data_IF_813028972808
#
_entry.id   IF_813028972808
#
_cell.length_a   1.000
_cell.length_b   1.000
_cell.length_c   1.000
_cell.angle_alpha   90.00
_cell.angle_beta   90.00
_cell.angle_gamma   90.00
#
_symmetry.space_group_name_H-M   'P 1'
#
loop_
_entity.id
_entity.type
_entity.pdbx_description
1 polymer ?
#
# COMPACT_ATOMS: atom_id res chain seq x y z
N UNK A 1 -47.14 -12.28 -59.97
CA UNK A 1 -47.50 -13.00 -60.22
C UNK A 1 -46.71 -14.55 -60.50
N UNK A 2 -47.83 -15.71 -60.02
CA UNK A 2 -46.82 -16.72 -59.13
C UNK A 2 -46.11 -17.40 -59.80
N UNK A 3 -45.33 -18.28 -59.93
CA UNK A 3 -44.17 -20.07 -59.99
C UNK A 3 -45.08 -20.32 -61.55
N UNK A 4 -44.09 -21.35 -61.95
CA UNK A 4 -42.92 -21.91 -62.26
C UNK A 4 -42.88 -23.29 -62.80
N UNK A 5 -41.84 -23.41 -63.31
CA UNK A 5 -41.56 -25.06 -63.65
C UNK A 5 -40.67 -24.82 -65.66
N UNK A 6 -39.90 -25.92 -65.91
CA UNK A 6 -39.14 -26.75 -64.90
C UNK A 6 -38.16 -27.10 -66.16
N UNK A 7 -37.02 -27.52 -66.11
CA UNK A 7 -35.86 -28.47 -66.51
C UNK A 7 -36.06 -28.43 -68.22
N UNK A 8 -34.81 -28.95 -69.12
CA UNK A 8 -34.34 -29.34 -69.92
C UNK A 8 -33.00 -29.21 -70.07
N UNK A 9 -32.04 -30.51 -70.20
CA UNK A 9 -30.75 -30.22 -70.81
C UNK A 9 -30.49 -30.58 -72.01
N UNK A 10 -29.32 -29.57 -72.58
CA UNK A 10 -28.28 -30.26 -73.29
C UNK A 10 -26.99 -30.21 -73.30
N UNK A 11 -26.21 -31.45 -73.96
CA UNK A 11 -25.03 -31.93 -73.66
C UNK A 11 -23.82 -32.00 -75.14
N UNK A 12 -22.48 -32.57 -74.09
CA UNK A 12 -22.02 -32.94 -74.62
C UNK A 12 -19.94 -32.74 -75.05
N UNK A 13 -19.27 -33.72 -74.82
CA UNK A 13 -18.93 -34.90 -75.77
C UNK A 13 -17.24 -35.33 -74.52
N UNK A 14 -17.71 -36.74 -74.35
CA UNK A 14 -16.08 -37.02 -74.14
C UNK A 14 -15.25 -37.54 -75.05
N UNK A 15 -14.15 -38.32 -74.97
CA UNK A 15 -13.74 -39.31 -74.12
C UNK A 15 -12.45 -39.65 -73.92
N UNK A 16 -11.38 -39.94 -73.05
CA UNK A 16 -10.45 -41.55 -72.87
C UNK A 16 -10.36 -41.68 -71.22
N UNK A 17 -10.25 -43.07 -71.36
CA UNK A 17 -10.16 -43.75 -70.05
C UNK A 17 -8.47 -44.68 -70.57
N UNK A 18 -7.75 -44.96 -69.52
CA UNK A 18 -6.46 -45.67 -69.50
C UNK A 18 -6.36 -46.04 -67.97
N UNK A 19 -6.88 -47.60 -67.63
CA UNK A 19 -6.49 -48.09 -66.91
C UNK A 19 -5.42 -48.63 -66.08
N UNK A 20 -5.15 -48.40 -64.75
CA UNK A 20 -3.84 -49.67 -64.09
C UNK A 20 -3.85 -49.55 -62.65
N UNK A 21 -3.68 -50.61 -61.68
CA UNK A 21 -3.61 -51.32 -60.97
C UNK A 21 -3.40 -50.32 -59.32
N UNK A 22 -4.13 -51.04 -58.44
CA UNK A 22 -4.37 -51.11 -56.61
C UNK A 22 -3.19 -51.25 -56.77
N UNK A 23 -1.83 -50.51 -55.89
CA UNK A 23 -1.52 -50.78 -54.52
C UNK A 23 -1.72 -50.74 -53.44
N UNK A 24 -2.00 -51.21 -52.15
CA UNK A 24 -1.87 -50.75 -50.65
C UNK A 24 -0.81 -50.40 -50.35
N UNK A 25 -0.84 -49.44 -49.87
CA UNK A 25 0.55 -49.19 -48.86
C UNK A 25 -0.13 -48.00 -47.63
N UNK A 26 0.70 -48.08 -46.81
CA UNK A 26 0.19 -47.67 -45.54
C UNK A 26 -0.10 -46.44 -45.14
N UNK A 27 -1.17 -46.02 -44.09
CA UNK A 27 -1.52 -44.95 -43.50
C UNK A 27 0.09 -44.07 -43.30
N UNK A 28 0.23 -43.21 -44.11
CA UNK A 28 1.04 -42.28 -43.66
C UNK A 28 0.60 -41.09 -42.07
N UNK A 29 1.05 -40.78 -41.24
CA UNK A 29 0.35 -39.39 -40.62
C UNK A 29 0.66 -37.97 -41.23
N UNK A 30 -0.56 -38.00 -40.98
CA UNK A 30 -0.39 -36.02 -40.93
C UNK A 30 0.92 -35.17 -40.21
N UNK A 31 1.51 -34.69 -41.19
CA UNK A 31 1.90 -33.42 -40.27
C UNK A 31 1.46 -33.01 -39.14
N UNK A 32 1.96 -33.28 -37.72
CA UNK A 32 1.10 -32.16 -36.90
C UNK A 32 1.16 -30.99 -36.95
N UNK A 33 0.56 -30.64 -36.82
CA UNK A 33 -0.09 -28.89 -36.24
C UNK A 33 1.12 -28.30 -35.45
N UNK A 34 1.47 -27.80 -35.63
CA UNK A 34 3.20 -27.01 -34.33
C UNK A 34 2.37 -26.40 -33.72
N UNK A 35 2.41 -27.53 -32.53
CA UNK A 35 1.63 -26.31 -31.18
C UNK A 35 2.69 -25.15 -31.27
N UNK A 36 2.58 -24.39 -31.00
CA UNK A 36 2.72 -22.82 -31.23
C UNK A 36 3.65 -22.97 -29.37
N UNK A 37 4.64 -22.87 -29.18
CA UNK A 37 4.77 -22.69 -27.61
C UNK A 37 3.89 -21.80 -26.77
N UNK A 38 3.38 -22.25 -26.22
CA UNK A 38 2.41 -21.61 -24.89
C UNK A 38 3.49 -20.66 -24.43
N UNK A 39 3.36 -19.18 -24.87
CA UNK A 39 4.25 -18.33 -24.43
C UNK A 39 3.25 -18.24 -23.03
N UNK A 40 3.97 -18.93 -22.06
CA UNK A 40 3.78 -18.37 -20.37
C UNK A 40 3.83 -17.06 -20.39
N UNK A 41 2.99 -15.90 -20.55
CA UNK A 41 3.03 -14.79 -20.17
C UNK A 41 3.29 -15.01 -18.86
N UNK A 42 4.15 -14.41 -18.40
CA UNK A 42 5.35 -14.50 -17.29
C UNK A 42 4.37 -13.41 -16.78
N UNK A 43 3.94 -13.47 -15.75
CA UNK A 43 2.94 -12.47 -14.70
C UNK A 43 4.23 -11.49 -14.62
N UNK A 44 3.68 -9.96 -15.20
CA UNK A 44 4.31 -9.30 -14.78
C UNK A 44 3.81 -8.69 -13.50
N UNK A 45 5.12 -8.88 -12.38
CA UNK A 45 4.93 -8.56 -11.24
C UNK A 45 4.70 -7.13 -11.19
N UNK A 46 3.36 -7.02 -10.71
CA UNK A 46 3.25 -5.42 -10.54
C UNK A 46 4.51 -4.97 -9.52
N UNK A 47 5.14 -3.81 -9.96
CA UNK A 47 6.29 -3.30 -9.17
C UNK A 47 5.69 -2.62 -7.93
N UNK A 48 5.76 -3.38 -6.77
CA UNK A 48 5.25 -2.65 -5.41
C UNK A 48 5.16 -1.25 -5.38
N UNK A 49 4.57 -0.28 -5.78
CA UNK A 49 4.55 0.95 -5.55
C UNK A 49 4.86 1.36 -4.50
N UNK A 50 4.46 0.78 -3.31
CA UNK A 50 4.56 1.02 -1.53
C UNK A 50 5.47 0.53 -1.04
N UNK A 51 5.52 0.79 -0.17
CA UNK A 51 6.67 0.27 1.35
C UNK A 51 5.79 -1.07 1.99
N UNK A 52 4.62 -1.14 2.10
CA UNK A 52 3.72 -2.29 2.34
C UNK A 52 4.93 -2.49 3.72
N UNK A 53 5.10 -1.73 4.78
CA UNK A 53 5.46 -2.38 5.62
C UNK A 53 4.86 -3.26 6.70
N UNK A 54 5.11 -4.42 6.90
CA UNK A 54 4.01 -5.18 7.79
C UNK A 54 5.10 -5.89 8.94
N UNK A 55 4.04 -6.40 10.35
CA UNK A 55 4.93 -6.33 11.62
C UNK A 55 3.54 -7.49 11.58
N UNK A 56 5.00 -8.68 11.95
CA UNK A 56 4.48 -9.98 12.68
C UNK A 56 5.29 -10.50 13.56
N UNK A 57 4.53 -11.47 14.37
CA UNK A 57 5.18 -12.42 15.40
C UNK A 57 6.33 -12.77 15.09
N UNK A 58 8.23 -12.92 15.19
CA UNK A 58 8.72 -14.14 14.65
C UNK A 58 8.67 -15.14 14.34
N UNK A 59 8.56 -16.05 13.15
CA UNK A 59 7.82 -17.51 13.22
C UNK A 59 8.90 -18.11 13.66
N UNK A 60 8.47 -19.42 14.01
CA UNK A 60 9.21 -20.27 14.92
C UNK A 60 10.33 -20.72 13.89
N UNK A 61 10.27 -20.90 12.23
CA UNK A 61 11.40 -21.38 11.80
C UNK A 61 12.88 -20.42 12.03
N UNK A 62 12.27 -18.82 11.54
CA UNK A 62 12.91 -17.94 11.87
C UNK A 62 13.41 -17.26 13.33
N UNK A 63 12.87 -17.93 14.19
CA UNK A 63 13.31 -18.00 15.64
C UNK A 63 15.06 -19.30 15.89
N UNK A 64 14.58 -20.33 15.46
CA UNK A 64 15.31 -21.11 15.46
C UNK A 64 16.61 -21.04 14.72
N UNK A 65 16.45 -20.46 13.35
CA UNK A 65 17.67 -19.55 12.68
C UNK A 65 18.57 -18.89 13.18
N UNK A 66 17.87 -17.77 13.96
CA UNK A 66 18.45 -17.00 15.03
C UNK A 66 19.16 -17.90 16.05
N UNK A 67 18.69 -18.51 16.68
CA UNK A 67 19.05 -19.30 17.74
C UNK A 67 20.43 -20.23 16.90
N UNK A 68 19.94 -20.69 15.93
CA UNK A 68 21.24 -21.64 14.98
C UNK A 68 22.63 -20.71 15.16
N UNK A 69 22.47 -19.48 14.37
CA UNK A 69 23.13 -18.50 14.25
C UNK A 69 23.66 -17.98 15.26
N UNK A 70 23.77 -18.46 16.21
CA UNK A 70 23.82 -17.48 17.97
C UNK A 70 23.83 -16.12 17.57
N UNK A 71 22.84 -15.83 17.02
CA UNK A 71 22.54 -14.57 16.97
C UNK A 71 21.45 -14.00 18.09
N UNK A 72 21.44 -15.13 19.22
CA UNK A 72 20.74 -15.29 20.44
C UNK A 72 20.94 -16.24 21.23
N UNK A 73 21.18 -16.75 22.81
CA UNK A 73 21.37 -17.55 23.38
C UNK A 73 20.65 -17.18 24.62
N UNK A 74 21.49 -17.84 26.05
CA UNK A 74 20.81 -18.04 27.01
C UNK A 74 21.57 -16.52 28.09
N UNK A 75 21.01 -15.34 28.74
CA UNK A 75 21.42 -14.19 28.60
C UNK A 75 21.58 -12.82 28.10
N UNK A 76 20.89 -13.29 26.86
CA UNK A 76 20.33 -12.01 25.63
C UNK A 76 19.13 -11.36 26.71
N UNK A 77 19.01 -9.92 26.20
CA UNK A 77 18.13 -9.52 27.08
C UNK A 77 16.76 -9.60 26.58
N UNK A 78 16.19 -9.95 25.66
CA UNK A 78 14.61 -10.36 24.67
C UNK A 78 14.85 -11.70 24.43
N UNK A 79 13.70 -12.15 24.50
CA UNK A 79 13.41 -13.75 23.68
C UNK A 79 12.47 -13.34 22.86
N UNK A 80 12.16 -14.57 21.93
CA UNK A 80 11.59 -14.52 21.19
C UNK A 80 9.62 -13.78 20.84
N UNK A 81 9.51 -13.59 21.67
CA UNK A 81 7.75 -13.26 22.32
C UNK A 81 7.92 -11.27 22.62
N UNK A 82 9.44 -11.18 23.00
CA UNK A 82 9.59 -9.37 23.05
C UNK A 82 10.40 -8.84 21.32
N UNK A 83 10.14 -9.54 20.73
CA UNK A 83 10.62 -9.29 19.37
C UNK A 83 9.95 -9.17 18.38
N UNK A 84 9.75 -8.61 17.14
CA UNK A 84 8.89 -8.68 15.76
C UNK A 84 9.53 -8.45 14.66
N UNK A 85 9.50 -9.12 13.38
CA UNK A 85 9.36 -9.10 12.36
C UNK A 85 9.01 -8.15 11.35
N UNK A 86 9.88 -7.18 10.98
CA UNK A 86 9.11 -5.75 10.05
C UNK A 86 9.77 -5.89 8.99
N UNK A 87 8.79 -6.58 7.66
CA UNK A 87 8.89 -6.82 6.67
C UNK A 87 8.38 -5.24 5.65
N UNK A 88 9.50 -4.65 5.04
CA UNK A 88 9.14 -3.77 4.61
C UNK A 88 9.89 -3.18 3.10
N UNK A 89 9.59 -2.82 2.08
CA UNK A 89 9.99 -2.56 0.91
C UNK A 89 11.15 -1.10 1.00
N UNK A 90 12.39 -1.40 -0.22
CA UNK A 90 13.32 -0.29 -0.49
C UNK A 90 13.76 -0.06 -1.44
N UNK A 91 14.05 1.30 -2.04
CA UNK A 91 14.91 1.07 -2.98
C UNK A 91 16.41 0.69 -2.67
N UNK A 92 16.83 0.23 -3.94
CA UNK A 92 18.03 -0.27 -4.09
C UNK A 92 19.07 0.68 -3.95
N UNK A 93 20.34 0.85 -4.26
CA UNK A 93 20.97 1.36 -4.98
C UNK A 93 20.93 1.90 -6.70
N UNK A 94 20.70 0.33 -7.17
CA UNK A 94 20.11 0.11 -8.41
C UNK A 94 18.54 1.02 -8.65
N UNK A 95 18.12 1.71 -8.02
CA UNK A 95 16.51 1.98 -8.00
C UNK A 95 15.62 1.05 -7.99
N UNK A 96 15.97 -0.49 -8.11
CA UNK A 96 15.06 -1.19 -7.79
C UNK A 96 14.63 -1.52 -6.76
N UNK A 97 12.70 -1.94 -6.62
CA UNK A 97 12.03 -2.18 -5.41
C UNK A 97 12.52 -3.35 -4.86
N UNK A 98 13.19 -3.77 -3.78
CA UNK A 98 13.46 -5.09 -3.27
C UNK A 98 12.72 -4.87 -1.62
N UNK A 99 12.31 -5.97 -1.31
CA UNK A 99 11.37 -6.18 0.11
C UNK A 99 12.98 -6.88 1.18
N UNK A 100 12.70 -6.13 2.07
CA UNK A 100 13.98 -6.40 3.32
C UNK A 100 13.24 -6.93 4.20
N UNK A 101 14.02 -7.04 5.55
CA UNK A 101 13.62 -7.72 6.98
C UNK A 101 14.25 -7.22 8.08
N UNK A 102 13.56 -6.63 9.05
CA UNK A 102 14.35 -6.09 10.39
C UNK A 102 14.10 -7.13 11.45
N UNK A 103 14.35 -7.23 12.32
CA UNK A 103 13.98 -7.78 13.32
C UNK A 103 14.31 -6.98 14.72
N UNK A 104 13.69 -6.23 15.32
CA UNK A 104 13.46 -5.56 16.14
C UNK A 104 12.48 -5.94 17.82
N UNK A 105 12.59 -5.41 18.73
CA UNK A 105 11.86 -5.24 20.30
C UNK A 105 10.63 -4.59 19.67
N UNK A 106 9.75 -5.44 20.72
CA UNK A 106 8.09 -5.22 20.48
C UNK A 106 7.71 -3.55 20.25
N UNK A 107 8.20 -3.14 20.98
CA UNK A 107 8.27 -1.29 21.21
C UNK A 107 9.43 -0.21 20.61
N UNK A 108 9.67 -1.03 19.60
CA UNK A 108 10.46 -0.14 18.52
C UNK A 108 9.73 -0.55 17.49
N UNK A 109 8.97 -1.74 16.84
CA UNK A 109 8.84 -2.04 15.71
C UNK A 109 7.66 -1.30 14.91
N UNK A 110 6.33 -0.43 15.39
CA UNK A 110 5.92 0.25 14.96
C UNK A 110 6.68 1.60 14.65
N UNK A 111 7.40 2.50 14.86
CA UNK A 111 8.53 3.55 14.53
C UNK A 111 9.55 2.97 13.50
N UNK A 112 9.97 1.28 13.76
CA UNK A 112 10.84 1.04 12.85
C UNK A 112 9.96 0.66 11.40
N UNK A 113 8.62 0.54 11.30
CA UNK A 113 7.67 0.24 10.27
C UNK A 113 7.44 1.79 9.14
N UNK A 114 7.49 2.74 10.47
CA UNK A 114 7.09 4.14 10.10
C UNK A 114 8.35 4.66 9.39
N UNK A 115 9.33 4.79 9.86
CA UNK A 115 10.50 5.14 9.23
C UNK A 115 11.17 4.62 8.28
N UNK A 116 11.35 3.11 8.03
CA UNK A 116 11.26 2.54 6.78
C UNK A 116 10.66 2.80 5.60
N UNK A 117 9.26 3.12 5.97
CA UNK A 117 8.20 3.48 4.76
C UNK A 117 8.35 4.84 4.47
N UNK A 118 9.16 5.80 5.72
CA UNK A 118 9.22 7.31 4.76
C UNK A 118 10.79 7.46 4.09
N UNK A 119 11.29 6.48 4.36
CA UNK A 119 12.33 6.21 3.77
C UNK A 119 12.48 5.55 2.29
N UNK A 120 11.53 5.00 2.40
CA UNK A 120 11.17 4.65 1.00
C UNK A 120 10.40 5.54 0.46
N UNK A 121 9.31 6.42 0.58
CA UNK A 121 8.44 7.47 0.16
C UNK A 121 9.63 8.58 -0.67
N UNK A 122 10.66 8.75 0.38
CA UNK A 122 12.20 9.96 -0.09
C UNK A 122 12.96 9.28 -0.80
N UNK A 123 12.86 7.84 -1.73
CA UNK A 123 13.42 7.65 -2.41
C UNK A 123 14.73 7.08 -1.83
N UNK A 124 15.68 7.07 -0.33
CA UNK A 124 16.91 7.09 -0.06
C UNK A 124 17.18 5.44 -0.35
N UNK A 125 18.12 5.05 -0.30
CA UNK A 125 18.73 4.22 -0.67
C UNK A 125 19.08 3.34 0.10
N UNK A 126 18.82 1.85 -0.09
CA UNK A 126 19.32 1.07 1.18
C UNK A 126 19.91 -0.58 0.13
N UNK A 127 21.21 -0.68 0.44
CA UNK A 127 21.79 -1.48 -0.28
C UNK A 127 21.29 -3.09 0.02
N UNK A 128 21.42 -3.38 1.15
CA UNK A 128 20.32 -4.73 1.73
C UNK A 128 20.07 -4.09 3.13
N UNK A 129 18.69 -5.36 3.22
CA UNK A 129 18.11 -5.26 4.61
C UNK A 129 17.53 -7.03 4.85
N UNK A 130 18.83 -7.64 5.27
CA UNK A 130 18.28 -9.02 5.59
C UNK A 130 18.98 -9.39 7.06
N UNK A 131 18.04 -10.21 7.84
CA UNK A 131 18.30 -10.35 9.28
C UNK A 131 19.28 -10.96 9.14
N UNK A 132 19.68 -10.97 10.55
CA UNK A 132 21.71 -11.23 10.68
C UNK A 132 21.66 -12.92 10.58
N UNK A 133 20.33 -13.81 10.67
CA UNK A 133 20.90 -15.32 10.73
C UNK A 133 21.02 -15.80 9.04
N UNK A 134 20.92 -14.64 7.98
CA UNK A 134 21.46 -14.62 6.60
C UNK A 134 22.78 -14.59 6.45
N UNK A 135 23.81 -14.44 7.71
CA UNK A 135 24.96 -13.73 8.00
C UNK A 135 25.69 -14.87 9.06
N UNK A 136 25.01 -15.76 9.37
CA UNK A 136 25.16 -16.87 10.45
C UNK A 136 25.68 -15.98 11.70
N UNK A 137 24.80 -15.12 12.35
CA UNK A 137 25.19 -14.42 13.19
C UNK A 137 26.58 -13.21 12.93
N UNK A 138 27.12 -13.26 12.02
CA UNK A 138 28.20 -12.45 11.96
C UNK A 138 28.33 -10.69 11.69
N UNK A 139 28.46 -10.01 12.55
CA UNK A 139 28.20 -9.01 12.40
C UNK A 139 29.07 -8.09 11.45
N UNK A 140 30.56 -8.57 11.24
CA UNK A 140 31.69 -7.82 10.63
C UNK A 140 31.53 -8.59 9.23
N UNK A 141 30.81 -9.69 8.45
CA UNK A 141 30.11 -10.05 7.32
C UNK A 141 29.07 -9.23 7.01
N UNK A 142 27.74 -9.12 7.82
CA UNK A 142 26.82 -8.17 7.65
C UNK A 142 27.19 -6.87 6.98
N UNK A 143 28.24 -6.19 8.14
CA UNK A 143 28.65 -4.78 7.57
C UNK A 143 29.17 -4.83 6.53
N UNK A 144 30.06 -6.01 6.22
CA UNK A 144 31.12 -5.75 5.11
C UNK A 144 30.06 -6.35 3.91
N UNK A 145 28.80 -6.35 3.66
CA UNK A 145 27.88 -6.89 2.76
C UNK A 145 26.65 -5.60 2.78
N UNK A 146 26.88 -4.74 3.19
CA UNK A 146 26.85 -3.28 3.45
C UNK A 146 25.26 -3.45 3.76
N UNK A 147 24.52 -4.60 5.07
CA UNK A 147 23.50 -4.85 5.34
C UNK A 147 23.05 -4.05 6.34
N UNK A 148 21.93 -3.11 5.64
CA UNK A 148 20.79 -2.57 7.20
C UNK A 148 20.61 -3.69 8.16
N UNK A 149 21.04 -3.50 9.39
CA UNK A 149 20.30 -4.99 10.61
C UNK A 149 20.26 -4.47 11.39
N UNK A 150 19.66 -4.40 12.54
CA UNK A 150 18.84 -4.42 13.78
C UNK A 150 19.74 -5.78 15.01
N UNK A 151 18.52 -6.02 15.21
CA UNK A 151 18.74 -7.17 16.33
C UNK A 151 19.99 -8.26 16.07
N UNK A 152 20.82 -8.27 17.07
CA UNK A 152 21.75 -9.31 17.17
C UNK A 152 22.34 -9.35 18.59
N UNK A 153 22.21 -10.04 18.97
CA UNK A 153 22.83 -10.61 20.09
C UNK A 153 24.08 -10.96 20.24
N UNK A 154 24.76 -10.50 19.70
CA UNK A 154 26.41 -10.98 19.32
C UNK A 154 27.01 -11.87 20.23
N UNK A 155 27.86 -12.78 19.47
CA UNK A 155 28.83 -13.69 20.46
C UNK A 155 29.89 -12.53 21.19
N UNK A 156 30.62 -13.36 22.32
CA UNK A 156 32.08 -12.61 22.75
C UNK A 156 32.73 -12.10 22.21
N UNK A 157 33.56 -13.14 20.97
CA UNK A 157 34.27 -12.47 20.12
C UNK A 157 33.84 -11.13 19.10
N UNK A 158 33.07 -10.95 19.21
CA UNK A 158 32.75 -9.86 18.28
C UNK A 158 31.61 -8.82 19.08
N UNK A 159 31.67 -8.83 20.89
CA UNK A 159 30.61 -8.09 21.46
C UNK A 159 32.26 -7.16 21.76
N UNK A 160 31.59 -5.54 21.98
CA UNK A 160 32.83 -4.54 22.42
C UNK A 160 31.90 -3.61 23.49
N UNK A 161 30.93 -4.47 23.92
CA UNK A 161 30.49 -4.16 25.02
C UNK A 161 29.69 -5.16 26.27
N UNK A 162 29.08 -5.00 27.13
CA UNK A 162 28.58 -6.14 27.50
C UNK A 162 26.81 -6.30 26.88
N UNK A 163 26.43 -7.69 26.71
CA UNK A 163 24.85 -8.03 26.36
C UNK A 163 23.86 -7.44 26.52
N UNK A 164 24.00 -7.19 27.55
CA UNK A 164 22.86 -6.79 28.88
C UNK A 164 22.39 -5.09 28.38
N UNK A 165 23.71 -4.27 28.42
CA UNK A 165 23.22 -2.75 27.78
C UNK A 165 23.52 -3.03 26.23
N UNK A 166 23.81 -3.73 25.18
CA UNK A 166 23.62 -3.64 23.66
C UNK A 166 22.43 -3.08 23.45
N UNK A 167 22.50 -1.99 22.59
CA UNK A 167 20.91 -1.50 21.57
C UNK A 167 20.65 -2.79 20.86
N UNK A 168 21.77 -3.51 20.18
CA UNK A 168 21.04 -4.36 19.33
C UNK A 168 20.80 -5.61 19.96
N UNK A 169 21.49 -5.89 20.95
CA UNK A 169 21.05 -7.08 21.68
C UNK A 169 19.65 -7.27 22.50
N UNK A 170 19.11 -5.74 22.95
CA UNK A 170 17.99 -5.37 23.18
C UNK A 170 16.67 -5.34 22.19
N UNK A 171 17.47 -5.15 20.58
CA UNK A 171 16.67 -5.44 19.71
C UNK A 171 16.06 -3.44 19.75
N UNK A 172 16.74 -2.45 19.89
CA UNK A 172 16.43 -1.40 19.58
C UNK A 172 17.39 -0.15 19.27
N UNK A 173 18.16 -1.18 18.18
CA UNK A 173 19.17 -0.29 17.49
C UNK A 173 18.88 -0.45 15.87
N UNK A 174 19.28 0.36 14.72
CA UNK A 174 19.32 0.13 13.78
C UNK A 174 20.95 0.70 13.23
N UNK A 175 21.86 -0.55 12.59
CA UNK A 175 23.24 0.29 11.37
C UNK A 175 22.42 0.14 10.23
N UNK A 176 22.19 1.21 9.70
CA UNK A 176 22.21 1.63 8.06
C UNK A 176 23.03 1.64 7.27
N UNK A 177 22.84 0.82 6.01
CA UNK A 177 24.25 0.77 4.84
C UNK A 177 25.48 1.22 6.06
N UNK A 178 26.25 0.47 5.91
CA UNK A 178 27.56 0.19 7.04
C UNK A 178 28.57 0.65 6.08
N UNK A 179 28.60 0.36 5.11
CA UNK A 179 29.76 1.02 4.41
C UNK A 179 30.04 2.15 3.67
N UNK A 180 28.49 2.77 3.54
CA UNK A 180 28.10 4.23 3.59
C UNK A 180 28.35 5.03 4.90
N UNK A 181 28.48 4.35 5.74
CA UNK A 181 28.13 4.84 7.15
C UNK A 181 29.05 3.71 8.10
N UNK A 182 30.59 4.16 8.22
CA UNK A 182 31.37 3.18 8.41
C UNK A 182 30.86 3.77 10.19
N UNK A 183 31.44 3.01 10.53
CA UNK A 183 32.16 3.58 12.17
C UNK A 183 33.75 3.03 12.55
N UNK A 184 33.80 3.83 13.83
CA UNK A 184 35.48 3.75 14.40
C UNK A 184 35.16 2.69 15.13
N UNK A 185 35.93 1.65 15.28
CA UNK A 185 36.04 0.65 16.02
C UNK A 185 37.36 0.67 16.91
N UNK A 186 36.78 0.48 18.30
CA UNK A 186 37.96 0.98 19.34
C UNK A 186 39.16 0.28 19.55
N UNK A 187 38.94 -0.93 19.11
CA UNK A 187 39.70 -1.88 19.11
C UNK A 187 41.13 -1.87 18.44
N UNK A 188 41.17 -1.38 17.25
CA UNK A 188 41.82 -1.16 16.08
C UNK A 188 42.22 0.07 15.95
N UNK A 189 41.53 1.03 16.45
CA UNK A 189 40.84 2.63 16.17
C UNK A 189 41.21 2.84 14.79
N UNK A 190 40.34 2.12 14.48
CA UNK A 190 40.24 1.69 12.40
C UNK A 190 38.73 1.94 12.17
N UNK A 191 38.06 2.65 10.79
CA UNK A 191 36.99 2.91 10.59
C UNK A 191 36.54 1.10 10.01
N UNK A 192 35.38 1.05 10.02
CA UNK A 192 34.81 -0.21 9.80
C UNK A 192 33.59 0.00 8.97
N UNK A 193 32.94 -1.00 7.75
CA UNK A 193 33.95 -1.66 7.14
C UNK A 193 34.88 -1.42 6.23
N UNK A 194 34.96 -0.10 5.96
CA UNK A 194 35.41 0.65 5.18
C UNK A 194 35.97 2.28 5.53
N UNK A 195 36.82 2.51 4.94
CA UNK A 195 36.98 4.42 5.26
C UNK A 195 37.12 4.92 4.31
N UNK A 196 36.25 4.51 3.28
CA UNK A 196 35.77 5.20 2.06
C UNK A 196 35.22 6.16 2.18
N UNK A 197 34.08 6.68 2.99
CA UNK A 197 33.24 7.48 3.54
C UNK A 197 33.64 7.80 4.85
N UNK A 198 34.64 7.46 5.43
CA UNK A 198 34.71 8.28 7.28
C UNK A 198 34.98 9.78 6.83
N UNK A 199 35.87 10.14 5.89
CA UNK A 199 36.67 12.20 6.03
C UNK A 199 35.45 12.82 4.69
N UNK A 200 34.96 12.49 3.96
CA UNK A 200 34.39 13.04 2.68
C UNK A 200 32.70 12.61 2.84
N UNK A 201 31.83 12.89 3.62
CA UNK A 201 30.38 12.51 3.98
C UNK A 201 29.62 12.57 2.78
N UNK A 202 29.39 12.16 1.62
CA UNK A 202 28.62 12.80 0.55
C UNK A 202 28.05 11.53 -0.07
N UNK A 203 27.27 11.96 -0.91
CA UNK A 203 26.56 10.81 -1.82
C UNK A 203 25.54 9.91 -1.48
N UNK A 204 24.60 9.13 -2.81
CA UNK A 204 23.62 8.24 -2.10
C UNK A 204 24.17 7.62 -0.68
N UNK A 205 22.51 7.18 -0.02
CA UNK A 205 22.66 6.56 1.17
C UNK A 205 23.78 7.29 2.73
N UNK A 206 24.71 7.86 2.15
CA UNK A 206 25.22 8.89 2.93
C UNK A 206 24.48 9.47 4.25
N UNK A 207 24.80 8.73 5.61
CA UNK A 207 23.96 9.84 6.76
C UNK A 207 24.83 10.90 7.15
N UNK A 208 24.09 12.02 7.38
CA UNK A 208 25.17 13.39 7.76
C UNK A 208 23.51 13.98 8.73
N UNK A 209 24.18 14.90 9.48
CA UNK A 209 23.16 15.63 10.38
C UNK A 209 22.36 16.75 9.75
N UNK A 210 21.30 16.10 9.47
CA UNK A 210 20.04 17.07 8.72
C UNK A 210 19.83 16.32 7.10
N UNK A 211 20.26 15.12 6.93
CA UNK A 211 20.33 14.34 5.72
C UNK A 211 19.11 13.78 5.56
N UNK A 212 18.10 13.42 5.02
CA UNK A 212 17.00 12.58 4.91
C UNK A 212 16.88 11.40 5.74
N UNK A 213 17.82 10.18 5.81
CA UNK A 213 17.59 9.50 7.07
C UNK A 213 17.60 9.84 8.41
N UNK A 214 18.76 11.24 8.89
CA UNK A 214 18.58 11.56 10.04
C UNK A 214 17.46 12.43 10.13
N UNK A 215 17.02 12.96 9.65
CA UNK A 215 15.14 14.11 9.86
C UNK A 215 14.38 12.49 10.04
N UNK A 216 14.41 11.92 9.26
CA UNK A 216 13.43 10.89 9.62
C UNK A 216 13.38 9.82 10.74
N UNK A 217 14.50 9.18 11.21
CA UNK A 217 15.33 8.84 12.71
C UNK A 217 14.75 9.81 14.06
N UNK A 218 15.29 10.89 13.65
CA UNK A 218 15.52 11.86 14.87
C UNK A 218 13.64 12.05 14.73
N UNK A 219 12.94 12.31 14.22
CA UNK A 219 12.00 12.30 14.20
C UNK A 219 10.82 11.64 15.13
N UNK A 220 11.59 10.43 14.90
CA UNK A 220 10.73 9.64 15.76
C UNK A 220 11.42 9.34 16.65
N UNK A 221 12.59 9.80 17.42
CA UNK A 221 12.70 9.88 18.69
C UNK A 221 14.08 8.95 18.75
N UNK A 222 14.56 8.56 17.66
CA UNK A 222 16.00 7.81 17.61
C UNK A 222 17.23 8.64 17.61
N UNK A 223 18.04 8.58 18.39
CA UNK A 223 19.28 9.25 18.56
C UNK A 223 20.61 8.66 17.57
N UNK A 224 21.20 9.48 16.73
CA UNK A 224 22.40 9.07 15.57
C UNK A 224 22.98 9.42 16.62
N UNK A 225 24.08 7.87 17.08
CA UNK A 225 25.41 8.08 17.37
C UNK A 225 26.81 8.50 16.16
N UNK A 226 26.65 9.55 16.17
CA UNK A 226 27.90 10.54 15.33
C UNK A 226 28.11 11.72 16.99
N UNK A 227 28.96 11.17 17.82
CA UNK A 227 29.48 11.81 18.94
C UNK A 227 31.24 11.18 19.02
N UNK A 228 31.74 11.43 19.82
CA UNK A 228 33.32 11.37 20.30
C UNK A 228 33.99 10.27 19.27
N UNK A 229 33.28 9.17 19.37
CA UNK A 229 33.57 7.75 18.70
C UNK A 229 32.65 7.91 17.63
N UNK A 230 33.09 8.75 16.19
CA UNK A 230 31.82 8.50 15.33
C UNK A 230 31.59 6.93 15.13
N UNK A 231 30.06 6.65 14.84
CA UNK A 231 29.37 5.70 15.02
C UNK A 231 28.27 5.78 13.87
N UNK A 232 28.11 6.30 12.52
CA UNK A 232 27.50 6.51 11.61
C UNK A 232 26.59 6.17 11.16
N UNK A 233 26.34 4.56 10.81
CA UNK A 233 25.50 4.16 10.66
C UNK A 233 24.59 3.62 11.77
N UNK A 234 24.66 4.17 13.14
CA UNK A 234 23.81 3.49 14.30
C UNK A 234 22.89 4.55 14.76
N UNK A 235 21.58 3.71 14.94
CA UNK A 235 20.47 4.95 15.08
C UNK A 235 20.21 4.13 16.54
N UNK A 236 19.99 4.55 17.75
CA UNK A 236 19.47 3.42 18.97
C UNK A 236 17.89 4.67 19.72
N UNK A 237 17.97 4.20 20.50
CA UNK A 237 17.04 4.41 21.86
C UNK A 237 17.34 4.91 23.14
N UNK A 238 18.47 5.18 22.99
CA UNK A 238 19.05 5.69 24.17
C UNK A 238 20.18 4.68 24.68
N UNK A 239 20.84 4.98 25.39
CA UNK A 239 22.25 4.20 26.15
C UNK A 239 22.03 4.43 27.53
N UNK A 240 21.79 3.35 28.40
CA UNK A 240 21.06 2.06 28.05
C UNK A 240 19.58 2.34 27.41
N UNK A 241 19.76 0.99 26.59
CA UNK A 241 18.35 1.74 25.22
C UNK A 241 16.88 1.19 26.53
N UNK A 242 16.29 2.47 25.95
CA UNK A 242 14.78 2.79 26.54
C UNK A 242 13.61 2.57 25.58
N UNK A 243 12.44 2.33 25.69
CA UNK A 243 11.59 2.30 25.22
C UNK A 243 11.34 3.95 24.57
N UNK A 244 11.26 3.92 23.45
CA UNK A 244 10.84 5.50 22.73
C UNK A 244 9.77 5.85 23.48
N UNK A 245 9.78 7.29 24.18
CA UNK A 245 9.15 7.79 25.21
C UNK A 245 7.63 8.09 24.44
N UNK A 246 6.51 7.82 24.66
CA UNK A 246 5.23 8.05 24.19
C UNK A 246 5.12 9.75 24.05
N UNK A 247 5.74 10.33 24.26
CA UNK A 247 5.69 12.03 24.16
C UNK A 247 6.42 11.93 22.63
N UNK A 248 7.38 10.83 21.75
CA UNK A 248 7.31 11.55 20.27
C UNK A 248 6.42 10.29 19.47
N UNK A 249 6.24 9.35 19.95
CA UNK A 249 5.37 8.45 18.91
C UNK A 249 3.85 9.24 20.30
N UNK A 250 3.53 10.02 19.53
CA UNK A 250 1.98 9.90 19.74
C UNK A 250 1.36 9.52 18.60
N UNK A 251 0.85 8.01 19.29
CA UNK A 251 -0.15 7.29 18.98
C UNK A 251 -1.02 7.73 17.93
N UNK A 252 -1.03 8.07 16.71
CA UNK A 252 -1.83 8.67 15.92
C UNK A 252 -3.93 8.50 16.73
N UNK A 253 -3.99 10.07 16.80
CA UNK A 253 -5.43 9.68 17.63
C UNK A 253 -6.69 9.62 16.72
N UNK A 254 -6.31 8.39 15.52
CA UNK A 254 -7.19 7.95 14.85
C UNK A 254 -7.65 6.66 15.33
N UNK A 255 -8.90 7.15 15.14
CA UNK A 255 -9.76 5.90 15.87
C UNK A 255 -9.54 4.40 14.87
N UNK A 256 -9.62 4.63 14.14
CA UNK A 256 -9.08 3.50 13.05
C UNK A 256 -7.99 3.36 12.38
N UNK A 257 -7.29 2.31 11.92
CA UNK A 257 -6.13 1.98 10.57
C UNK A 257 -6.06 3.11 10.09
N UNK A 258 -4.70 4.19 9.65
CA UNK A 258 -4.91 5.25 8.49
C UNK A 258 -3.46 4.93 7.98
N UNK A 259 -3.84 4.79 6.59
CA UNK A 259 -2.09 5.27 5.60
C UNK A 259 -2.06 6.41 5.32
N UNK A 260 -1.66 7.08 6.35
CA UNK A 260 -1.38 8.55 6.18
C UNK A 260 -0.78 9.45 5.02
N UNK A 261 0.46 8.53 4.50
CA UNK A 261 1.42 9.07 3.95
C UNK A 261 1.84 10.63 3.57
N UNK A 262 1.53 11.10 2.59
CA UNK A 262 1.60 12.88 2.29
C UNK A 262 0.42 13.62 3.10
N UNK A 263 -0.55 13.03 3.55
CA UNK A 263 -1.75 13.47 3.83
C UNK A 263 -1.66 14.95 5.57
N UNK A 264 -1.90 16.29 5.03
CA UNK A 264 -1.80 16.90 6.22
C UNK A 264 -3.65 17.16 6.88
N UNK A 265 -4.82 16.16 5.60
CA UNK A 265 -5.52 16.11 6.44
C UNK A 265 -6.41 14.68 5.89
N UNK A 266 -6.99 14.19 7.34
CA UNK A 266 -7.51 12.76 7.40
C UNK A 266 -9.09 12.71 8.29
N UNK A 267 -9.72 12.04 7.48
CA UNK A 267 -11.06 12.03 7.97
C UNK A 267 -10.74 10.31 8.07
N UNK A 268 -11.44 10.30 9.33
CA UNK A 268 -11.70 8.36 10.05
C UNK A 268 -13.05 8.57 10.17
N UNK A 269 -13.63 7.23 9.55
CA UNK A 269 -15.20 6.47 9.87
C UNK A 269 -15.02 5.36 11.15
N UNK A 270 -15.00 5.68 11.78
CA UNK A 270 -15.70 4.23 12.97
C UNK A 270 -17.08 3.68 12.82
N UNK A 271 -17.19 2.69 12.15
CA UNK A 271 -18.56 2.60 12.51
C UNK A 271 -18.57 0.83 13.81
N UNK A 272 -19.93 0.98 14.08
CA UNK A 272 -20.78 0.16 14.69
C UNK A 272 -21.88 -0.43 13.83
N UNK A 273 -22.32 -1.31 13.40
CA UNK A 273 -23.22 -1.78 12.70
C UNK A 273 -23.35 -1.03 11.23
N UNK A 274 -24.69 -0.11 11.16
CA UNK A 274 -24.40 1.06 10.39
C UNK A 274 -24.62 2.09 10.67
N UNK A 275 -24.54 2.21 11.87
CA UNK A 275 -24.03 3.16 12.19
C UNK A 275 -22.33 3.77 12.91
N UNK A 276 -21.80 5.22 12.43
CA UNK A 276 -20.35 5.41 12.50
C UNK A 276 -20.17 7.34 12.90
N UNK A 277 -19.30 7.17 13.45
CA UNK A 277 -18.53 8.31 14.04
C UNK A 277 -17.30 8.50 12.71
N UNK A 278 -17.62 10.13 12.58
CA UNK A 278 -16.86 10.60 11.11
C UNK A 278 -15.95 11.37 12.33
N UNK A 279 -14.82 11.67 11.94
CA UNK A 279 -13.62 12.89 12.54
C UNK A 279 -12.90 13.43 11.68
N UNK A 280 -12.77 14.53 11.30
CA UNK A 280 -11.61 15.25 10.63
C UNK A 280 -10.66 16.07 11.27
N UNK A 281 -9.46 15.06 10.52
CA UNK A 281 -8.25 15.56 11.70
C UNK A 281 -6.98 16.64 10.95
N UNK A 282 -6.81 17.74 11.15
CA UNK A 282 -6.00 18.94 10.36
C UNK A 282 -4.67 17.93 11.30
N UNK A 283 -3.52 18.08 10.34
CA UNK A 283 -2.03 18.20 10.61
C UNK A 283 -1.41 19.20 11.07
N UNK A 284 -1.06 19.49 12.10
CA UNK A 284 -0.30 20.63 12.87
C UNK A 284 0.91 20.49 13.38
N UNK A 285 1.97 21.49 13.39
CA UNK A 285 3.62 21.21 14.36
C UNK A 285 3.30 20.79 15.66
N UNK A 286 2.07 20.33 16.12
CA UNK A 286 2.17 20.06 17.22
C UNK A 286 0.96 18.78 17.55
N UNK A 287 0.79 18.52 16.03
CA UNK A 287 0.29 16.70 16.04
C UNK A 287 -1.01 16.91 15.44
N UNK A 288 -2.06 15.80 15.74
CA UNK A 288 -3.38 15.98 14.53
C UNK A 288 -4.06 16.46 15.45
N UNK A 289 -4.93 17.12 15.12
CA UNK A 289 -6.09 18.04 15.83
C UNK A 289 -7.42 17.66 15.11
N UNK A 290 -8.35 17.65 16.23
CA UNK A 290 -9.81 17.02 15.31
C UNK A 290 -10.35 18.75 14.95
N UNK A 291 -10.91 18.69 13.43
CA UNK A 291 -11.52 20.03 13.19
C UNK A 291 -12.80 20.04 13.27
N UNK A 292 -13.43 18.27 12.54
CA UNK A 292 -14.61 18.56 13.49
C UNK A 292 -15.25 16.77 13.65
N UNK A 293 -16.29 16.38 14.43
CA UNK A 293 -16.38 15.04 15.12
C UNK A 293 -18.14 15.07 14.85
N UNK A 294 -18.49 14.29 14.27
CA UNK A 294 -20.13 13.64 14.20
C UNK A 294 -19.98 12.37 14.60
N UNK A 295 -21.19 11.84 15.63
CA UNK A 295 -21.60 10.84 15.25
C UNK A 295 -23.03 10.66 14.81
N UNK A 296 -23.22 11.25 14.18
CA UNK A 296 -24.69 11.18 13.14
C UNK A 296 -24.06 10.18 11.60
N UNK A 297 -23.10 10.44 11.54
CA UNK A 297 -23.25 9.47 10.47
C UNK A 297 -23.18 7.92 10.31
N UNK A 298 -23.73 7.84 8.80
CA UNK A 298 -24.23 6.41 8.45
C UNK A 298 -23.81 5.71 7.13
N UNK A 299 -23.45 4.52 7.32
CA UNK A 299 -22.50 3.59 6.48
C UNK A 299 -23.46 2.63 5.79
N UNK A 300 -22.87 1.37 5.07
CA UNK A 300 -23.54 0.48 4.45
C UNK A 300 -24.48 -0.08 5.41
N UNK A 301 -25.56 -0.69 5.18
CA UNK A 301 -27.02 -1.26 6.20
C UNK A 301 -26.44 -2.43 6.13
N UNK A 302 -24.93 -3.33 5.67
CA UNK A 302 -24.46 -4.42 6.37
C UNK A 302 -23.13 -3.82 6.73
N UNK A 303 -23.13 -2.74 6.70
CA UNK A 303 -21.65 -2.52 8.07
C UNK A 303 -20.34 -2.16 7.18
N UNK A 304 -19.20 -2.80 7.41
CA UNK A 304 -17.80 -3.24 7.14
C UNK A 304 -17.39 -4.08 6.17
N UNK A 305 -17.08 -3.85 4.90
CA UNK A 305 -16.41 -5.28 4.37
C UNK A 305 -15.63 -4.45 4.19
N UNK A 306 -13.97 -5.80 4.05
CA UNK A 306 -12.75 -5.24 3.96
C UNK A 306 -12.73 -5.07 2.26
N UNK A 307 -12.09 -3.90 1.87
CA UNK A 307 -12.00 -3.08 1.06
C UNK A 307 -11.27 -3.66 0.09
N UNK A 308 -10.22 -4.72 0.45
CA UNK A 308 -9.41 -5.33 -0.62
C UNK A 308 -10.40 -6.26 -1.58
N UNK A 309 -11.27 -7.40 -0.66
CA UNK A 309 -12.29 -8.18 -0.92
C UNK A 309 -13.76 -8.04 -1.06
N UNK A 310 -13.91 -6.69 -0.92
CA UNK A 310 -15.15 -6.60 -1.30
C UNK A 310 -16.30 -6.88 -2.42
N UNK A 311 -17.22 -6.67 -2.33
CA UNK A 311 -18.19 -6.91 -3.86
C UNK A 311 -19.11 -6.10 -3.98
N UNK A 312 -19.65 -5.48 -5.36
CA UNK A 312 -20.75 -5.18 -5.22
C UNK A 312 -21.92 -5.64 -4.72
N UNK A 313 -23.07 -4.59 -4.66
CA UNK A 313 -24.35 -5.29 -4.49
C UNK A 313 -24.32 -5.91 -2.81
N UNK A 314 -23.58 -5.59 -1.91
CA UNK A 314 -23.49 -6.23 -0.78
C UNK A 314 -24.12 -5.18 0.48
N UNK A 315 -24.35 -4.19 0.00
CA UNK A 315 -25.12 -3.38 0.88
C UNK A 315 -23.74 -2.65 2.13
N UNK A 316 -22.55 -2.89 2.14
CA UNK A 316 -21.61 -2.68 3.18
C UNK A 316 -20.72 -1.64 2.18
N UNK A 317 -19.60 -0.63 3.40
CA UNK A 317 -18.63 -0.02 3.40
C UNK A 317 -17.76 -0.80 3.29
N UNK A 318 -16.88 -0.40 2.51
CA UNK A 318 -15.40 -0.92 1.94
C UNK A 318 -14.18 -0.32 3.14
N UNK A 319 -13.67 -1.18 4.11
CA UNK A 319 -12.76 -0.46 4.84
C UNK A 319 -11.17 -0.51 4.05
N UNK A 320 -10.31 0.60 4.48
CA UNK A 320 -9.18 0.89 4.16
C UNK A 320 -9.48 2.52 4.17
N UNK A 321 -8.04 2.74 4.07
CA UNK A 321 -7.91 4.23 3.32
C UNK A 321 -7.07 4.47 1.98
N UNK A 322 -8.09 5.50 1.71
CA UNK A 322 -8.54 6.02 0.12
C UNK A 322 -8.38 7.64 0.01
N UNK A 323 -8.39 8.08 -1.24
CA UNK A 323 -7.38 9.31 -1.17
C UNK A 323 -9.25 9.90 -2.00
N UNK A 324 -9.54 11.21 -1.91
CA UNK A 324 -10.64 12.06 -2.25
C UNK A 324 -10.00 12.99 -3.56
N UNK A 325 -10.82 12.80 -4.68
CA UNK A 325 -10.74 12.72 -5.72
C UNK A 325 -10.95 14.34 -6.38
N UNK A 326 -12.58 14.38 -6.00
CA UNK A 326 -12.84 15.58 -6.43
C UNK A 326 -14.72 15.64 -5.50
N UNK A 327 -15.44 16.97 -5.60
CA UNK A 327 -17.05 16.62 -5.22
C UNK A 327 -17.68 16.79 -6.50
N UNK A 328 -18.93 16.61 -6.12
CA UNK A 328 -19.79 16.84 -6.82
C UNK A 328 -21.10 17.42 -5.93
N UNK A 329 -22.89 17.56 -6.98
CA UNK A 329 -23.49 18.13 -6.78
C UNK A 329 -24.42 18.53 -7.48
N UNK A 330 -25.95 18.28 -7.52
CA UNK A 330 -27.29 18.75 -7.85
C UNK A 330 -27.09 20.60 -8.17
N UNK A 331 -26.49 20.66 -6.37
CA UNK A 331 -26.85 22.13 -6.03
C UNK A 331 -25.42 22.66 -6.00
N UNK A 332 -25.01 24.01 -6.75
CA UNK A 332 -23.78 24.99 -6.97
C UNK A 332 -22.66 24.77 -5.62
N UNK A 333 -21.57 25.13 -6.07
CA UNK A 333 -20.64 24.59 -4.84
C UNK A 333 -20.45 25.37 -3.93
N UNK A 334 -20.66 24.62 -2.68
CA UNK A 334 -20.79 25.08 -1.72
C UNK A 334 -19.47 26.17 -0.99
N UNK A 335 -18.29 26.33 -1.76
CA UNK A 335 -17.23 26.83 -1.49
C UNK A 335 -16.46 25.71 -1.42
N UNK A 336 -15.86 24.64 -2.02
CA UNK A 336 -14.71 23.69 -1.72
C UNK A 336 -14.11 24.47 -2.62
N UNK A 337 -12.17 23.96 -2.56
CA UNK A 337 -11.28 23.92 -3.28
C UNK A 337 -11.08 22.67 -3.88
N UNK A 338 -11.96 21.45 -3.51
CA UNK A 338 -11.59 20.50 -4.26
C UNK A 338 -12.44 20.70 -5.92
N UNK A 339 -12.20 20.30 -6.49
CA UNK A 339 -12.94 19.65 -8.20
C UNK A 339 -14.53 19.94 -8.00
N UNK A 340 -14.76 20.56 -8.45
CA UNK A 340 -16.55 20.63 -8.29
C UNK A 340 -17.29 20.41 -9.63
N UNK A 341 -18.01 19.33 -9.68
CA UNK A 341 -18.90 19.14 -10.64
C UNK A 341 -20.49 19.67 -10.39
N UNK A 342 -20.95 20.35 -11.57
CA UNK A 342 -22.27 20.21 -10.95
C UNK A 342 -23.22 19.69 -11.82
N UNK A 343 -24.12 18.23 -11.35
CA UNK A 343 -24.46 17.95 -11.76
C UNK A 343 -25.40 18.04 -12.68
N UNK A 344 -25.66 17.73 -14.50
CA UNK A 344 -26.46 17.75 -15.15
C UNK A 344 -27.55 16.73 -14.87
N UNK A 345 -28.89 17.07 -15.64
CA UNK A 345 -29.47 15.73 -16.32
C UNK A 345 -29.09 14.74 -17.13
N UNK A 346 -27.81 14.75 -17.79
CA UNK A 346 -27.04 14.26 -18.27
C UNK A 346 -26.23 13.16 -17.64
N UNK A 347 -25.50 13.24 -16.36
CA UNK A 347 -24.64 12.81 -15.73
C UNK A 347 -25.11 11.48 -14.77
N UNK A 348 -24.17 10.22 -14.73
CA UNK A 348 -24.13 9.56 -14.38
C UNK A 348 -22.99 8.76 -13.65
N UNK A 349 -23.27 7.90 -12.92
CA UNK A 349 -21.70 7.31 -12.15
C UNK A 349 -22.02 5.71 -12.69
N UNK A 350 -20.77 5.38 -13.87
CA UNK A 350 -21.15 4.29 -14.39
C UNK A 350 -20.66 3.09 -13.26
N UNK A 351 -21.74 2.31 -13.16
CA UNK A 351 -21.59 1.06 -12.27
C UNK A 351 -21.88 -0.27 -13.08
N UNK A 352 -22.14 -0.21 -14.48
CA UNK A 352 -22.17 -1.34 -15.49
C UNK A 352 -20.46 -1.92 -15.51
N UNK A 353 -20.84 -3.45 -14.79
CA UNK A 353 -19.66 -4.59 -15.09
C UNK A 353 -18.86 -4.91 -16.20
N UNK A 354 -19.84 -4.28 -17.32
CA UNK A 354 -19.19 -4.76 -18.68
C UNK A 354 -18.94 -3.66 -19.55
N UNK A 355 -18.61 -2.43 -18.82
CA UNK A 355 -18.60 -1.15 -19.09
C UNK A 355 -16.98 -0.65 -19.21
N UNK A 356 -16.22 -0.42 -20.38
CA UNK A 356 -14.43 0.13 -20.02
C UNK A 356 -14.60 1.26 -19.06
N UNK A 357 -15.49 1.71 -18.46
CA UNK A 357 -15.85 2.73 -18.16
C UNK A 357 -16.27 2.87 -16.85
N UNK A 358 -16.29 1.32 -16.21
CA UNK A 358 -16.75 1.40 -14.37
C UNK A 358 -15.83 2.36 -13.74
N UNK A 359 -16.96 2.20 -12.57
CA UNK A 359 -16.29 3.34 -11.37
C UNK A 359 -15.89 4.65 -11.68
N UNK A 360 -16.78 5.39 -12.70
CA UNK A 360 -16.37 6.95 -13.12
C UNK A 360 -17.68 7.56 -13.80
N UNK A 361 -17.29 9.00 -13.28
CA UNK A 361 -18.48 9.93 -13.49
C UNK A 361 -18.67 10.26 -15.38
N UNK A 362 -19.42 10.22 -15.86
CA UNK A 362 -19.86 10.13 -17.40
C UNK A 362 -21.36 10.59 -17.74
N UNK A 363 -21.26 11.94 -18.89
CA UNK A 363 -22.42 11.89 -19.50
C UNK A 363 -22.73 10.92 -20.33
N UNK A 364 -24.29 10.72 -20.25
CA UNK A 364 -25.21 9.71 -21.60
C UNK A 364 -24.72 10.23 -22.78
N UNK A 365 -24.23 11.21 -23.05
CA UNK A 365 -23.95 11.97 -24.48
C UNK A 365 -22.71 11.17 -24.66
N UNK A 366 -21.85 11.10 -23.58
CA UNK A 366 -20.52 10.12 -24.21
C UNK A 366 -20.29 8.18 -24.34
N UNK A 367 -21.94 8.22 -23.73
CA UNK A 367 -21.97 6.60 -24.38
C UNK A 367 -21.00 5.77 -23.71
N UNK A 368 -20.83 3.91 -23.92
CA UNK A 368 -20.37 3.57 -22.94
C UNK A 368 -20.60 2.87 -22.01
N UNK A 369 -22.11 2.56 -21.41
CA UNK A 369 -22.50 2.12 -20.49
C UNK A 369 -24.34 2.54 -21.06
N UNK A 370 -24.89 0.90 -20.28
CA UNK A 370 -26.78 1.01 -20.83
C UNK A 370 -27.33 1.86 -19.29
N UNK A 371 -27.52 3.00 -20.05
CA UNK A 371 -28.50 4.43 -19.32
C UNK A 371 -30.00 3.71 -19.24
N UNK A 372 -30.49 2.53 -19.36
CA UNK A 372 -32.09 1.97 -19.74
C UNK A 372 -31.78 0.84 -18.26
N UNK A 373 -30.83 0.23 -18.22
CA UNK A 373 -30.76 -0.59 -17.00
C UNK A 373 -31.23 -0.04 -16.07
N UNK A 374 -32.39 -0.67 -14.77
CA UNK A 374 -32.56 -0.22 -13.73
C UNK A 374 -31.35 -0.34 -12.84
N UNK A 375 -31.12 0.91 -11.75
CA UNK A 375 -30.10 0.99 -10.88
C UNK A 375 -29.90 -0.16 -10.12
N UNK A 376 -31.06 -1.11 -9.69
CA UNK A 376 -31.04 -2.50 -8.56
C UNK A 376 -30.51 -3.72 -9.80
N UNK A 377 -30.03 -3.31 -10.89
CA UNK A 377 -29.45 -4.43 -11.90
C UNK A 377 -28.04 -4.60 -11.21
N UNK A 378 -27.03 -5.77 -11.61
CA UNK A 378 -26.06 -5.84 -11.79
C UNK A 378 -25.17 -5.04 -12.62
N UNK A 379 -25.62 -4.73 -13.28
CA UNK A 379 -25.24 -3.54 -14.26
C UNK A 379 -25.49 -1.95 -14.28
N UNK A 380 -26.69 -1.89 -13.66
CA UNK A 380 -27.23 -0.74 -13.48
C UNK A 380 -26.09 0.37 -13.11
N UNK A 381 -26.56 1.86 -13.61
CA UNK A 381 -25.60 2.73 -13.46
C UNK A 381 -26.14 3.72 -12.81
N UNK A 382 -25.82 4.44 -11.63
CA UNK A 382 -26.37 5.99 -10.98
C UNK A 382 -26.93 6.96 -11.98
N UNK A 383 -28.10 7.15 -11.90
CA UNK A 383 -28.38 8.46 -12.38
C UNK A 383 -28.70 9.73 -11.16
N UNK A 384 -27.76 10.31 -11.25
CA UNK A 384 -27.14 10.95 -10.36
C UNK A 384 -27.70 12.09 -9.91
N UNK A 385 -28.83 12.99 -11.01
CA UNK A 385 -29.49 14.37 -11.16
C UNK A 385 -30.88 13.58 -10.23
N UNK A 386 -31.30 12.53 -10.24
CA UNK A 386 -32.55 11.76 -9.62
C UNK A 386 -32.31 11.84 -7.95
N UNK A 387 -31.08 11.97 -7.19
CA UNK A 387 -30.77 11.72 -6.67
C UNK A 387 -30.96 13.10 -5.27
N UNK A 388 -32.09 13.49 -5.76
CA UNK A 388 -32.27 14.77 -4.89
C UNK A 388 -32.25 14.82 -3.45
N UNK A 389 -31.90 15.80 -3.10
CA UNK A 389 -31.40 15.93 -1.49
C UNK A 389 -30.49 15.18 -0.87
N UNK A 390 -30.08 13.99 -1.63
CA UNK A 390 -28.81 12.78 -1.30
C UNK A 390 -27.78 13.38 -2.18
N UNK A 391 -27.69 13.62 -3.39
CA UNK A 391 -26.14 14.38 -3.94
C UNK A 391 -26.57 15.64 -4.14
N UNK A 392 -27.21 16.61 -3.56
CA UNK A 392 -27.15 17.90 -3.09
C UNK A 392 -25.90 18.31 -2.77
N UNK A 393 -25.18 17.61 -2.41
CA UNK A 393 -23.50 17.64 -2.06
C UNK A 393 -22.53 16.40 -2.26
N UNK A 394 -21.98 15.91 -2.42
CA UNK A 394 -21.22 14.72 -2.52
C UNK A 394 -19.40 14.67 -2.78
N UNK A 395 -19.09 14.16 -2.29
CA UNK A 395 -17.27 13.96 -2.05
C UNK A 395 -17.11 12.42 -2.90
N UNK A 396 -16.19 12.30 -3.58
CA UNK A 396 -15.85 11.13 -4.29
C UNK A 396 -14.56 10.31 -3.10
N UNK A 397 -15.13 8.86 -2.93
CA UNK A 397 -13.84 8.78 -1.75
C UNK A 397 -13.29 7.31 -3.14
N UNK A 398 -11.86 7.49 -3.57
CA UNK A 398 -11.48 6.66 -4.72
C UNK A 398 -10.96 5.10 -4.11
N UNK A 399 -12.30 4.88 -3.64
CA UNK A 399 -12.32 3.30 -3.79
C UNK A 399 -12.58 2.60 -5.05
N UNK A 400 -11.65 1.61 -5.49
CA UNK A 400 -11.52 0.95 -6.78
C UNK A 400 -11.66 1.75 -7.81
N UNK A 401 -11.14 2.86 -8.18
CA UNK A 401 -10.90 3.38 -9.49
C UNK A 401 -9.67 3.41 -10.13
N UNK A 402 -8.77 3.05 -9.33
CA UNK A 402 -7.13 3.32 -10.49
C UNK A 402 -6.40 1.78 -9.58
N UNK A 403 -6.41 0.73 -10.42
CA UNK A 403 -7.22 0.59 -11.70
C UNK A 403 -8.75 -0.11 -10.85
N UNK A 404 -9.46 0.29 -11.79
CA UNK A 404 -10.59 -0.08 -11.47
C UNK A 404 -11.56 -1.64 -11.97
N UNK A 405 -11.98 -2.72 -11.11
CA UNK A 405 -11.83 -4.26 -11.33
C UNK A 405 -13.47 -4.09 -10.88
N UNK A 406 -14.38 -4.83 -12.19
CA UNK A 406 -15.47 -4.51 -11.94
C UNK A 406 -15.46 -6.00 -10.84
N UNK A 407 -17.69 -5.75 -10.41
CA UNK A 407 -17.77 -6.03 -9.17
C UNK A 407 -17.31 -6.28 -7.69
N UNK A 408 -16.33 -5.49 -7.72
CA UNK A 408 -15.66 -5.00 -6.61
C UNK A 408 -16.69 -3.59 -5.93
N UNK A 409 -17.57 -3.16 -6.57
CA UNK A 409 -18.95 -1.94 -6.51
C UNK A 409 -17.67 -0.43 -7.12
N UNK A 410 -18.61 0.02 -6.98
CA UNK A 410 -18.39 1.21 -7.60
C UNK A 410 -19.33 2.41 -6.62
N UNK A 411 -18.90 4.06 -7.09
CA UNK A 411 -20.03 4.44 -6.37
C UNK A 411 -19.80 5.32 -4.98
N UNK A 412 -18.67 5.23 -4.64
CA UNK A 412 -18.32 5.39 -2.81
C UNK A 412 -18.11 6.37 -2.69
N UNK A 413 -19.39 6.79 -2.24
CA UNK A 413 -19.02 8.89 -1.85
C UNK A 413 -19.34 8.72 -0.52
N UNK A 414 -19.02 10.25 0.01
CA UNK A 414 -19.72 10.95 1.09
C UNK A 414 -20.63 11.97 0.98
N UNK A 415 -22.09 11.85 1.01
CA UNK A 415 -22.98 12.01 0.64
C UNK A 415 -23.43 13.15 1.51
N UNK A 416 -25.20 13.67 1.37
CA UNK A 416 -26.15 14.09 2.50
C UNK A 416 -26.82 13.08 2.78
N UNK A 417 -27.06 12.96 4.19
CA UNK A 417 -28.07 11.98 4.83
C UNK A 417 -29.17 11.80 4.26
N UNK A 418 -29.98 11.05 4.49
CA UNK A 418 -31.05 10.64 3.92
C UNK A 418 -32.39 10.37 5.36
N UNK A 419 -31.41 9.88 6.56
CA UNK A 419 -31.76 9.42 7.57
C UNK A 419 -31.66 7.72 7.92
N UNK A 420 -31.49 7.19 6.68
CA UNK A 420 -31.21 5.71 6.43
C UNK A 420 -29.66 4.99 6.14
N UNK A 421 -29.62 4.31 7.07
CA UNK A 421 -28.35 3.27 6.09
C UNK A 421 -27.93 3.26 4.86
N UNK A 422 -27.07 3.55 4.00
CA UNK A 422 -26.53 3.40 2.47
C UNK A 422 -25.83 2.14 1.81
N UNK A 423 -26.37 2.33 0.86
CA UNK A 423 -25.51 1.17 0.39
C UNK A 423 -24.07 0.79 0.45
N UNK A 424 -23.31 1.24 0.48
CA UNK A 424 -21.88 1.39 0.74
C UNK A 424 -21.21 2.95 1.07
N UNK A 425 -22.03 3.79 0.95
CA UNK A 425 -21.21 5.47 1.10
C UNK A 425 -21.40 5.81 2.72
N UNK A 426 -20.82 6.84 2.63
CA UNK A 426 -20.60 7.76 4.00
C UNK A 426 -21.35 8.89 3.87
N UNK A 427 -22.73 8.65 4.77
CA UNK A 427 -23.71 9.58 4.74
C UNK A 427 -23.54 10.41 6.04
N UNK A 428 -23.60 12.35 5.68
CA UNK A 428 -23.58 12.76 6.93
C UNK A 428 -24.90 13.97 6.55
N UNK A 429 -24.88 14.97 7.97
CA UNK A 429 -25.91 15.67 7.76
C UNK A 429 -25.50 17.11 7.01
N UNK A 430 -26.16 17.85 6.24
CA UNK A 430 -25.67 18.14 5.10
C UNK A 430 -24.78 19.67 5.84
N UNK A 431 -25.24 20.22 6.65
CA UNK A 431 -23.98 20.92 7.31
C UNK A 431 -23.19 20.71 7.70
N UNK A 432 -22.80 19.12 7.96
CA UNK A 432 -21.68 18.97 8.56
C UNK A 432 -21.14 18.63 7.23
N UNK A 433 -21.54 18.10 5.94
CA UNK A 433 -20.69 17.73 4.76
C UNK A 433 -20.44 18.83 3.62
N UNK A 434 -20.96 20.11 3.73
CA UNK A 434 -20.88 21.51 3.49
C UNK A 434 -19.62 21.93 4.40
N UNK A 435 -19.57 22.01 5.78
CA UNK A 435 -18.33 22.48 6.68
C UNK A 435 -16.65 21.91 6.30
N UNK A 436 -17.06 20.30 6.12
CA UNK A 436 -16.15 19.41 5.68
C UNK A 436 -15.66 20.04 4.47
N UNK A 437 -16.36 19.61 3.49
CA UNK A 437 -16.15 20.28 2.16
C UNK A 437 -15.64 21.79 1.65
N UNK A 438 -16.02 22.63 2.51
CA UNK A 438 -15.23 23.89 2.73
C UNK A 438 -14.18 23.90 3.51
N UNK A 439 -13.43 22.94 4.61
CA UNK A 439 -12.06 22.56 5.35
C UNK A 439 -11.36 22.06 3.97
N UNK A 440 -11.79 20.95 3.25
CA UNK A 440 -10.78 19.69 2.40
C UNK A 440 -10.19 20.92 1.74
N UNK A 441 -8.79 20.68 1.57
CA UNK A 441 -8.15 21.26 -0.08
C UNK A 441 -7.34 20.31 -0.76
N UNK A 442 -7.30 20.20 -1.66
CA UNK A 442 -6.46 19.18 -2.46
C UNK A 442 -4.87 19.23 -2.11
N UNK A 443 -4.49 20.26 -2.06
CA UNK A 443 -3.10 20.73 -1.69
C UNK A 443 -2.29 20.24 -0.52
N UNK A 444 -3.72 20.01 0.65
CA UNK A 444 -3.51 19.04 2.07
C UNK A 444 -3.43 17.49 1.66
N UNK A 445 -3.44 16.75 0.65
CA UNK A 445 -3.43 15.43 0.24
C UNK A 445 -4.90 15.00 1.05
N UNK A 446 -5.95 15.30 1.13
CA UNK A 446 -6.72 14.60 2.08
C UNK A 446 -7.09 13.17 1.93
N UNK A 447 -7.62 12.10 2.65
CA UNK A 447 -7.99 10.64 2.68
C UNK A 447 -8.79 10.73 3.63
N UNK A 448 -9.58 9.76 3.49
CA UNK A 448 -10.80 9.10 4.40
C UNK A 448 -10.03 7.39 4.84
N UNK A 449 -10.04 7.18 6.01
CA UNK A 449 -10.06 5.85 6.48
C UNK A 449 -11.10 5.23 7.15
N UNK A 450 -11.41 4.18 6.64
CA UNK A 450 -13.03 3.69 7.28
C UNK A 450 -12.27 2.51 8.14
N UNK A 451 -13.04 1.93 9.29
CA UNK A 451 -13.16 1.21 10.07
C UNK A 451 -14.20 0.56 10.91
#
# INVERSE_FOLDING_TARGET
MRRADNQLKKSWRAPAVVSLMLALLPATALPGRAQMPSQVISTSTSAQSSADATITSIPNSQWAAIVAAGAWRAGCPVGQTGLRRVSVNFHGFDGKIQRGVLVVRTDAASSVARIFTRLFAAGFPIHSMKPIEAYKGDDNASMAADNTSAFNCRRTSQSNAPVTSSPHANGRAIDVNPYENPWVDPRCNCFRPDSKYAKHRSGPGVITKGSTAWKIFTAEGWIWQDNSTPDYQHFDTGYPSRPLSTAHATALPFSVPVTVGNATQIITVKAVGSAATLTAWARRPDGWHAFLSTKSARIGAKGIANGATRRQNTNTTPSGTYTLTQAFGIMANPGTTLPYHLVTKSDWWVEDNNSAYYNSLRSSAQGGFDTSAPESSVNGSEHLITHVGQYDYAIVVDYNMSPSVPYRGAGIFIHVSTGYPTAGCVALPRKTLVSLMRWLKPSAHPRIAIG
#
